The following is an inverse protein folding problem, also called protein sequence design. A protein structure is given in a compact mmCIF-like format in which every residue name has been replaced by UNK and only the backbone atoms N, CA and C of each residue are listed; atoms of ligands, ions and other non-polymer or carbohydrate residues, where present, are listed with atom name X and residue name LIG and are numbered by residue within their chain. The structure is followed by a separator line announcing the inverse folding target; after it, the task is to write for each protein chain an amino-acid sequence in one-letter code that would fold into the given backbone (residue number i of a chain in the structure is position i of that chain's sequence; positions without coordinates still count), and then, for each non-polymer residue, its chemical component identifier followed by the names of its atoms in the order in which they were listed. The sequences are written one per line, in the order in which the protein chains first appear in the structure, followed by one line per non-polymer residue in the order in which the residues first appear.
data_IF_141492895736
#
_entry.id   IF_141492895736
#
_cell.length_a   1.000
_cell.length_b   1.000
_cell.length_c   1.000
_cell.angle_alpha   90.00
_cell.angle_beta   90.00
_cell.angle_gamma   90.00
#
_symmetry.space_group_name_H-M   'P 1'
#
loop_
_entity.id
_entity.type
_entity.pdbx_description
1 polymer ?
#
# COMPACT_ATOMS: atom_id res chain seq x y z
N UNK A 1 -12.06 -37.88 -22.89
CA UNK A 1 -11.67 -37.11 -21.45
C UNK A 1 -11.06 -35.74 -21.90
N UNK A 2 -11.69 -34.71 -21.33
CA UNK A 2 -10.73 -33.66 -21.46
C UNK A 2 -10.44 -33.72 -20.45
N UNK A 3 -8.82 -33.01 -20.71
CA UNK A 3 -7.75 -33.12 -19.83
C UNK A 3 -8.11 -32.18 -18.96
N UNK A 4 -7.98 -32.73 -17.34
CA UNK A 4 -7.91 -31.96 -15.91
C UNK A 4 -6.90 -30.97 -16.26
N UNK A 5 -7.44 -29.76 -15.77
CA UNK A 5 -6.24 -28.60 -15.71
C UNK A 5 -5.56 -28.89 -14.53
N UNK A 6 -3.96 -28.46 -14.75
CA UNK A 6 -3.04 -28.78 -13.19
C UNK A 6 -2.46 -27.40 -12.38
N UNK A 7 -2.35 -27.26 -11.64
CA UNK A 7 -1.71 -26.15 -10.59
C UNK A 7 -0.22 -25.94 -11.73
N UNK A 8 0.52 -26.95 -12.11
CA UNK A 8 2.04 -26.90 -12.96
C UNK A 8 1.35 -26.03 -14.55
N UNK A 9 0.36 -26.36 -14.71
CA UNK A 9 0.26 -25.23 -16.14
C UNK A 9 -0.61 -24.14 -15.81
N UNK A 10 -0.96 -23.97 -15.04
CA UNK A 10 -1.52 -22.63 -14.19
C UNK A 10 -0.42 -21.74 -14.26
N UNK A 11 0.71 -22.45 -13.46
CA UNK A 11 1.48 -21.98 -13.19
C UNK A 11 2.75 -21.54 -14.19
N UNK A 12 3.40 -22.15 -15.26
CA UNK A 12 3.44 -22.23 -16.50
C UNK A 12 3.08 -21.02 -17.24
N UNK A 13 1.64 -20.90 -17.69
CA UNK A 13 1.62 -20.13 -17.93
C UNK A 13 1.38 -18.83 -17.42
N UNK A 14 0.69 -18.68 -16.29
CA UNK A 14 0.77 -17.29 -15.29
C UNK A 14 1.96 -16.26 -14.98
N UNK A 15 3.42 -17.66 -14.82
CA UNK A 15 4.62 -17.30 -14.41
C UNK A 15 5.31 -16.33 -15.43
N UNK A 16 4.94 -16.41 -16.75
CA UNK A 16 5.37 -15.61 -17.94
C UNK A 16 5.01 -14.81 -18.22
N UNK A 17 3.87 -14.18 -17.75
CA UNK A 17 3.13 -12.82 -17.72
C UNK A 17 4.15 -11.96 -17.05
N UNK A 18 4.00 -10.87 -17.87
CA UNK A 18 5.32 -9.70 -17.55
C UNK A 18 4.22 -8.45 -16.86
N UNK A 19 4.51 -8.28 -15.38
CA UNK A 19 3.88 -7.40 -14.63
C UNK A 19 4.57 -5.83 -14.48
N UNK A 20 5.75 -6.00 -15.32
CA UNK A 20 6.55 -4.65 -15.27
C UNK A 20 6.07 -3.08 -15.10
N UNK A 21 5.20 -3.53 -16.28
CA UNK A 21 4.48 -2.10 -16.36
C UNK A 21 3.29 -1.90 -15.31
N UNK A 22 2.69 -2.40 -14.23
CA UNK A 22 1.81 -2.43 -14.09
C UNK A 22 2.20 -2.89 -12.08
N UNK A 23 3.16 -2.28 -12.12
CA UNK A 23 3.60 -2.50 -10.72
C UNK A 23 3.75 -1.05 -10.08
N UNK A 24 3.39 -0.52 -9.58
CA UNK A 24 3.28 0.57 -8.27
C UNK A 24 4.75 0.70 -7.52
N UNK A 25 5.65 1.21 -6.90
CA UNK A 25 6.05 1.38 -5.76
C UNK A 25 5.64 2.91 -4.77
N UNK A 26 5.38 2.32 -3.40
CA UNK A 26 5.10 3.25 -2.91
C UNK A 26 6.11 2.76 -1.68
N UNK A 27 7.04 3.64 -1.35
CA UNK A 27 8.33 3.76 -0.81
C UNK A 27 9.11 2.55 -0.72
N UNK A 28 9.07 1.60 -0.15
CA UNK A 28 10.25 0.30 -0.28
C UNK A 28 9.17 -0.93 -1.22
N UNK A 29 7.85 -0.58 -0.71
CA UNK A 29 7.23 -2.01 -1.36
C UNK A 29 6.89 -1.55 -2.94
N UNK A 30 6.60 -2.74 -3.41
CA UNK A 30 5.79 -3.08 -4.96
C UNK A 30 4.82 -3.33 -4.58
N UNK A 31 3.67 -2.79 -5.12
CA UNK A 31 2.64 -2.93 -4.80
C UNK A 31 2.12 -3.51 -6.62
N UNK A 32 1.37 -4.54 -6.57
CA UNK A 32 0.83 -4.75 -8.39
C UNK A 32 -0.71 -4.41 -8.19
N UNK A 33 -1.31 -3.64 -9.11
CA UNK A 33 -2.56 -3.32 -9.38
C UNK A 33 -3.74 -4.48 -8.91
N UNK A 34 -4.39 -4.36 -8.40
CA UNK A 34 -5.55 -5.87 -8.38
C UNK A 34 -6.62 -5.97 -9.05
N UNK A 35 -6.73 -4.66 -9.68
CA UNK A 35 -8.02 -4.78 -10.75
C UNK A 35 -7.11 -5.33 -12.12
N UNK A 36 -5.87 -4.88 -12.19
CA UNK A 36 -5.20 -5.58 -13.69
C UNK A 36 -5.09 -6.95 -13.36
N UNK A 37 -4.43 -7.00 -12.35
CA UNK A 37 -3.82 -8.82 -11.31
C UNK A 37 -5.41 -10.00 -12.07
N UNK A 38 -6.58 -8.94 -11.65
CA UNK A 38 -7.65 -10.23 -11.35
C UNK A 38 -8.43 -9.93 -13.07
N UNK A 39 -8.18 -8.93 -13.97
CA UNK A 39 -8.70 -8.59 -15.65
C UNK A 39 -7.40 -9.88 -16.13
N UNK A 40 -6.05 -9.60 -15.84
CA UNK A 40 -4.96 -10.99 -16.20
C UNK A 40 -5.62 -12.03 -15.74
N UNK A 41 -5.97 -12.52 -14.52
CA UNK A 41 -6.30 -13.86 -14.08
C UNK A 41 -7.42 -14.25 -14.48
N UNK A 42 -8.31 -13.75 -15.02
CA UNK A 42 -9.60 -14.03 -15.94
C UNK A 42 -9.97 -14.20 -17.10
N UNK A 43 -8.85 -13.13 -17.84
CA UNK A 43 -8.45 -13.39 -19.46
C UNK A 43 -7.67 -14.62 -19.38
N UNK A 44 -6.82 -15.26 -18.44
CA UNK A 44 -6.12 -16.87 -19.03
C UNK A 44 -7.18 -17.68 -18.43
N UNK A 45 -7.81 -17.67 -17.24
CA UNK A 45 -9.02 -18.47 -16.26
C UNK A 45 -10.15 -17.94 -16.48
N UNK A 46 -11.16 -18.03 -17.49
CA UNK A 46 -12.50 -17.41 -17.65
C UNK A 46 -13.46 -17.72 -16.20
N UNK A 47 -13.27 -18.55 -15.78
CA UNK A 47 -13.77 -19.51 -14.94
C UNK A 47 -13.45 -19.40 -13.57
N UNK A 48 -12.09 -18.34 -13.34
CA UNK A 48 -11.71 -18.05 -12.14
C UNK A 48 -12.74 -16.95 -11.00
N UNK A 49 -12.63 -17.65 -10.05
CA UNK A 49 -13.77 -17.38 -9.04
C UNK A 49 -13.05 -16.72 -7.95
N UNK A 50 -13.31 -15.92 -6.81
CA UNK A 50 -12.60 -15.93 -5.40
C UNK A 50 -13.48 -15.45 -4.35
N UNK A 51 -13.29 -15.45 -3.44
CA UNK A 51 -14.36 -15.16 -1.97
C UNK A 51 -13.59 -15.11 -0.58
N UNK A 52 -13.97 -13.86 -0.05
CA UNK A 52 -12.99 -13.83 1.10
C UNK A 52 -14.07 -14.26 2.14
N UNK A 53 -13.14 -15.18 3.37
CA UNK A 53 -13.92 -15.79 4.15
C UNK A 53 -14.83 -14.46 5.64
N UNK A 54 -15.59 -14.98 6.03
CA UNK A 54 -16.37 -14.19 7.11
C UNK A 54 -16.23 -15.31 8.03
N UNK A 55 -16.15 -14.04 9.58
CA UNK A 55 -16.02 -14.75 10.90
C UNK A 55 -16.92 -14.31 12.27
N UNK A 56 -17.15 -15.39 12.16
CA UNK A 56 -18.14 -15.01 13.32
C UNK A 56 -17.61 -14.66 14.39
N UNK A 57 -17.84 -13.43 15.53
CA UNK A 57 -17.55 -13.43 16.78
C UNK A 57 -18.38 -13.97 17.63
N UNK A 58 -18.18 -14.31 19.04
CA UNK A 58 -18.47 -14.94 20.27
C UNK A 58 -20.08 -14.68 20.28
N UNK A 59 -20.73 -13.56 19.58
CA UNK A 59 -22.31 -13.48 19.48
C UNK A 59 -22.89 -13.59 18.38
N UNK A 60 -21.32 -14.52 17.44
CA UNK A 60 -22.55 -14.96 16.00
C UNK A 60 -22.81 -13.54 15.23
N UNK A 61 -22.14 -12.67 15.38
CA UNK A 61 -21.97 -11.60 13.93
C UNK A 61 -20.78 -12.13 13.75
N UNK A 62 -21.36 -11.79 11.83
CA UNK A 62 -20.24 -11.37 10.84
C UNK A 62 -19.78 -10.57 11.05
N UNK A 63 -18.07 -10.70 10.26
CA UNK A 63 -17.10 -9.93 10.37
C UNK A 63 -16.18 -9.92 8.99
N UNK A 64 -15.92 -9.50 8.51
CA UNK A 64 -15.24 -9.36 6.88
C UNK A 64 -13.92 -9.60 7.33
N UNK A 65 -13.28 -9.24 8.85
CA UNK A 65 -12.19 -9.62 8.99
C UNK A 65 -11.96 -10.76 10.14
N UNK A 66 -10.52 -11.62 10.40
CA UNK A 66 -10.79 -12.23 11.62
C UNK A 66 -10.22 -11.01 12.65
N UNK A 67 -10.25 -11.07 13.90
CA UNK A 67 -9.98 -10.25 14.90
C UNK A 67 -9.48 -10.73 16.12
N UNK A 68 -8.18 -10.71 16.26
CA UNK A 68 -7.10 -11.50 17.18
C UNK A 68 -7.46 -10.27 18.83
N UNK A 69 -6.92 -11.42 19.62
CA UNK A 69 -7.41 -11.05 21.56
C UNK A 69 -6.07 -9.49 21.48
N UNK A 70 -5.13 -8.97 20.55
CA UNK A 70 -4.78 -8.02 20.29
C UNK A 70 -5.41 -6.66 19.67
N UNK A 71 -6.80 -6.90 19.17
CA UNK A 71 -7.01 -5.90 18.72
C UNK A 71 -6.84 -6.06 16.85
N UNK A 72 -5.46 -6.75 16.83
CA UNK A 72 -5.16 -6.97 15.63
C UNK A 72 -6.12 -7.66 14.72
N UNK A 73 -5.96 -7.50 13.72
CA UNK A 73 -6.56 -8.14 12.12
C UNK A 73 -6.37 -8.92 11.11
N UNK A 74 -6.59 -9.86 10.67
CA UNK A 74 -6.21 -10.73 9.30
C UNK A 74 -7.47 -10.79 8.25
N UNK A 75 -7.55 -11.09 6.90
CA UNK A 75 -7.99 -11.15 6.09
C UNK A 75 -7.76 -12.27 5.40
N UNK A 76 -8.82 -13.45 4.85
CA UNK A 76 -8.50 -14.73 4.19
C UNK A 76 -9.19 -14.20 2.58
N UNK A 77 -8.59 -14.85 1.71
CA UNK A 77 -9.09 -15.05 0.19
C UNK A 77 -8.97 -16.75 -0.07
N UNK A 78 -9.81 -16.78 -1.15
CA UNK A 78 -9.75 -18.47 -1.27
C UNK A 78 -10.12 -18.53 -2.81
N UNK A 79 -9.33 -18.17 -3.62
CA UNK A 79 -9.34 -18.39 -5.11
C UNK A 79 -9.13 -19.89 -5.70
N UNK A 80 -10.09 -19.78 -6.58
CA UNK A 80 -10.61 -21.27 -7.63
C UNK A 80 -10.22 -21.16 -8.93
N UNK A 81 -9.75 -21.82 -9.65
CA UNK A 81 -9.93 -22.12 -11.04
C UNK A 81 -10.23 -23.55 -11.44
N UNK A 82 -11.30 -23.64 -11.78
CA UNK A 82 -11.82 -24.69 -11.90
C UNK A 82 -11.84 -25.73 -10.72
N UNK A 83 -10.72 -26.75 -11.15
CA UNK A 83 -10.96 -27.99 -9.57
C UNK A 83 -9.74 -27.33 -8.35
N UNK A 84 -9.19 -26.21 -8.50
CA UNK A 84 -8.11 -25.87 -8.36
C UNK A 84 -8.29 -25.46 -7.42
N UNK A 85 -7.61 -25.16 -6.08
CA UNK A 85 -8.07 -23.76 -5.03
C UNK A 85 -6.62 -23.58 -4.84
N UNK A 86 -6.62 -21.84 -3.59
CA UNK A 86 -5.45 -21.46 -3.25
C UNK A 86 -5.81 -20.58 -2.32
N UNK A 87 -5.64 -20.87 -0.64
CA UNK A 87 -6.20 -20.02 0.36
C UNK A 87 -5.10 -19.09 0.87
N UNK A 88 -4.85 -17.58 1.02
CA UNK A 88 -4.09 -16.58 1.15
C UNK A 88 -4.33 -16.28 2.46
N UNK A 89 -3.91 -15.87 3.43
CA UNK A 89 -4.55 -14.41 4.41
C UNK A 89 -3.12 -13.53 4.48
N UNK A 90 -3.46 -12.31 5.03
CA UNK A 90 -2.78 -11.19 5.63
C UNK A 90 -3.27 -10.83 6.38
N UNK A 91 -2.37 -10.36 7.43
CA UNK A 91 -2.77 -8.85 8.70
C UNK A 91 -3.17 -7.79 7.87
N UNK A 92 -3.75 -7.13 8.75
CA UNK A 92 -4.25 -5.44 8.79
C UNK A 92 -2.67 -4.83 9.04
N UNK A 93 -2.40 -4.33 7.84
CA UNK A 93 -0.86 -3.93 8.29
C UNK A 93 -0.83 -2.34 7.51
N UNK A 94 0.42 -1.42 8.50
CA UNK A 94 0.54 -0.39 8.00
C UNK A 94 1.45 -0.02 7.16
N UNK A 95 1.95 0.85 6.54
CA UNK A 95 2.86 0.87 5.61
C UNK A 95 3.97 0.47 6.41
N UNK A 96 4.48 0.00 6.92
CA UNK A 96 5.77 -0.49 7.68
C UNK A 96 5.52 -2.14 8.22
N UNK A 97 4.22 -2.69 7.62
CA UNK A 97 4.16 -4.13 7.31
C UNK A 97 3.84 -4.49 9.06
N UNK A 98 3.50 -3.35 9.57
CA UNK A 98 3.41 -3.69 11.53
C UNK A 98 1.52 -4.46 11.55
N UNK A 99 0.96 -4.81 12.36
CA UNK A 99 -0.41 -5.13 12.58
C UNK A 99 -0.89 -4.07 13.33
N UNK A 100 -2.26 -3.86 12.59
CA UNK A 100 -2.52 -2.51 12.83
C UNK A 100 -4.19 -2.87 14.23
N UNK A 101 -3.60 -2.06 15.22
CA UNK A 101 -4.64 -2.52 16.24
C UNK A 101 -5.89 -1.76 15.84
N UNK A 102 -7.59 -2.58 15.97
CA UNK A 102 -8.53 -1.50 15.49
C UNK A 102 -8.40 -1.15 14.35
N UNK A 103 -8.48 -1.78 13.31
CA UNK A 103 -8.15 -1.93 11.78
C UNK A 103 -9.61 -1.22 11.21
N UNK A 104 -9.67 0.14 11.02
CA UNK A 104 -10.98 0.55 10.22
C UNK A 104 -11.15 0.08 9.03
N UNK A 105 -12.48 -0.01 8.82
CA UNK A 105 -13.44 -0.92 7.46
C UNK A 105 -12.24 -0.36 6.02
N UNK A 106 -11.78 0.77 5.74
CA UNK A 106 -10.85 0.83 4.64
C UNK A 106 -9.73 0.73 5.03
N UNK A 107 -9.03 0.49 6.21
CA UNK A 107 -7.76 -0.21 6.24
C UNK A 107 -7.83 -2.35 5.85
N UNK A 108 -9.42 -2.68 6.34
CA UNK A 108 -9.79 -4.11 5.80
C UNK A 108 -9.81 -4.25 4.26
N UNK A 109 -10.99 -3.18 3.98
CA UNK A 109 -11.13 -3.27 2.22
C UNK A 109 -9.76 -3.40 1.71
N UNK A 110 -8.68 -2.39 2.32
CA UNK A 110 -7.17 -2.33 0.86
C UNK A 110 -6.68 -3.88 1.64
N UNK A 111 -7.01 -4.10 2.81
CA UNK A 111 -6.09 -5.83 2.70
C UNK A 111 -6.49 -6.93 2.41
N UNK A 112 -7.62 -6.65 2.20
CA UNK A 112 -8.35 -7.35 1.52
C UNK A 112 -7.84 -7.76 0.12
N UNK A 113 -7.06 -6.40 -0.93
CA UNK A 113 -7.21 -6.33 -1.98
C UNK A 113 -5.83 -6.67 -2.29
N UNK A 114 -5.07 -5.99 -1.31
CA UNK A 114 -3.69 -6.75 -1.07
C UNK A 114 -3.50 -8.26 -0.80
N UNK A 115 -4.64 -9.12 -0.26
CA UNK A 115 -4.34 -10.16 0.18
C UNK A 115 -4.90 -11.50 -1.19
N UNK A 116 -5.98 -10.53 -1.90
CA UNK A 116 -6.10 -11.15 -3.24
C UNK A 116 -5.22 -11.34 -4.74
N UNK A 117 -4.00 -10.36 -4.63
CA UNK A 117 -3.14 -10.02 -5.66
C UNK A 117 -2.31 -11.13 -5.05
N UNK A 118 -1.99 -11.02 -3.36
CA UNK A 118 -0.94 -12.20 -3.08
C UNK A 118 -1.70 -13.69 -3.47
N UNK A 119 -2.71 -14.17 -3.41
CA UNK A 119 -3.61 -15.08 -3.72
C UNK A 119 -2.99 -15.44 -5.13
N UNK A 120 -3.31 -14.60 -6.04
CA UNK A 120 -3.46 -14.79 -7.34
C UNK A 120 -1.81 -15.26 -8.11
N UNK A 121 -0.61 -13.99 -6.91
CA UNK A 121 0.65 -15.09 -7.04
C UNK A 121 0.73 -16.44 -6.80
N UNK A 122 0.19 -16.85 -5.79
CA UNK A 122 0.67 -17.99 -5.49
C UNK A 122 0.13 -19.41 -7.00
N UNK A 123 -0.65 -18.96 -7.92
CA UNK A 123 -0.92 -18.98 -9.07
C UNK A 123 -0.06 -18.70 -9.78
N UNK A 124 1.17 -18.13 -9.90
CA UNK A 124 2.37 -17.99 -9.70
C UNK A 124 2.07 -16.01 -10.86
N UNK A 125 1.02 -15.11 -11.12
CA UNK A 125 0.94 -14.02 -11.57
C UNK A 125 1.89 -13.34 -11.23
N UNK A 126 3.04 -12.58 -11.49
CA UNK A 126 3.50 -11.65 -10.85
C UNK A 126 4.31 -12.04 -9.12
N UNK A 127 4.37 -13.49 -9.12
CA UNK A 127 5.06 -14.00 -7.77
C UNK A 127 6.48 -13.26 -7.61
N UNK A 128 7.31 -13.12 -8.60
CA UNK A 128 8.82 -12.31 -8.31
C UNK A 128 8.35 -11.26 -7.56
N UNK A 129 7.10 -10.42 -7.71
CA UNK A 129 7.13 -8.87 -6.63
C UNK A 129 7.18 -9.11 -5.82
N UNK A 130 6.79 -10.40 -4.90
CA UNK A 130 6.99 -10.75 -3.40
C UNK A 130 8.06 -11.16 -2.77
N UNK A 131 9.06 -11.83 -3.81
CA UNK A 131 10.27 -12.10 -3.50
C UNK A 131 11.11 -11.49 -2.74
N UNK A 132 11.22 -12.04 -1.01
CA UNK A 132 12.05 -11.12 -0.10
C UNK A 132 11.06 -10.00 0.44
N UNK A 133 9.81 -9.72 0.26
CA UNK A 133 8.91 -9.27 1.50
C UNK A 133 8.89 -9.72 2.65
N UNK A 134 8.54 -11.17 3.04
CA UNK A 134 8.58 -11.59 4.19
C UNK A 134 10.36 -12.05 5.00
N UNK A 135 11.04 -11.18 4.56
CA UNK A 135 12.09 -11.82 5.39
C UNK A 135 12.30 -11.16 6.76
N UNK A 136 12.52 -11.88 7.86
CA UNK A 136 12.65 -11.08 9.46
C UNK A 136 13.64 -10.02 9.27
N UNK A 137 12.73 -8.70 10.13
CA UNK A 137 13.71 -7.78 10.36
C UNK A 137 14.62 -7.70 11.27
N UNK A 138 15.87 -7.96 10.81
CA UNK A 138 16.73 -8.10 11.86
C UNK A 138 16.49 -6.92 13.06
N UNK A 139 16.73 -7.07 14.05
CA UNK A 139 16.38 -6.22 15.32
C UNK A 139 17.72 -5.73 15.12
N UNK A 140 17.82 -4.13 15.60
CA UNK A 140 18.66 -3.14 15.02
C UNK A 140 20.06 -3.46 14.41
N UNK A 141 20.13 -3.05 12.84
CA UNK A 141 21.17 -2.12 12.35
C UNK A 141 20.37 -1.50 11.45
N UNK A 142 20.92 0.04 12.14
CA UNK A 142 20.73 1.59 11.07
C UNK A 142 21.56 0.78 9.60
N UNK A 143 20.65 0.90 8.91
CA UNK A 143 21.28 -0.20 7.77
C UNK A 143 21.53 1.46 6.41
N UNK A 144 22.92 1.76 6.09
CA UNK A 144 23.28 2.44 5.08
C UNK A 144 22.46 1.83 3.96
N UNK A 145 21.87 2.29 2.97
CA UNK A 145 21.14 1.78 1.44
C UNK A 145 22.60 1.15 1.09
N UNK A 146 22.69 -0.26 1.07
CA UNK A 146 23.03 -1.30 0.39
C UNK A 146 22.64 -1.37 -0.61
N UNK A 147 23.38 -1.33 -1.91
CA UNK A 147 23.00 -1.88 -3.43
C UNK A 147 22.41 -3.29 -3.18
N UNK A 148 21.50 -3.72 -3.24
CA UNK A 148 20.90 -5.01 -3.30
C UNK A 148 21.38 -5.92 -5.27
N UNK A 149 22.62 -6.53 -5.15
CA UNK A 149 22.37 -6.71 -6.69
C UNK A 149 21.50 -7.94 -6.49
N UNK A 150 20.32 -7.98 -7.73
CA UNK A 150 19.62 -8.55 -7.68
C UNK A 150 20.23 -9.75 -8.34
N UNK A 151 19.96 -11.32 -7.82
CA UNK A 151 20.18 -12.14 -8.63
C UNK A 151 19.49 -13.29 -9.55
N UNK A 152 19.45 -12.15 -10.44
CA UNK A 152 18.72 -12.55 -11.82
C UNK A 152 19.05 -13.90 -12.30
N UNK A 153 18.04 -14.56 -12.42
CA UNK A 153 18.21 -16.06 -12.93
C UNK A 153 17.57 -16.21 -14.41
N UNK A 154 18.78 -16.26 -14.93
CA UNK A 154 18.76 -16.33 -16.57
C UNK A 154 18.28 -17.01 -17.27
N UNK A 155 17.18 -16.45 -17.79
CA UNK A 155 16.29 -17.35 -18.70
C UNK A 155 16.70 -16.40 -20.28
N UNK A 156 17.76 -17.19 -21.28
CA UNK A 156 17.70 -16.88 -22.21
C UNK A 156 17.39 -15.97 -23.19
N UNK A 157 17.92 -14.57 -24.03
CA UNK A 157 17.90 -13.23 -24.21
C UNK A 157 16.69 -13.55 -25.80
N UNK A 158 15.87 -12.22 -25.77
CA UNK A 158 15.26 -12.09 -26.71
C UNK A 158 15.92 -10.47 -26.94
N UNK A 159 16.12 -10.57 -28.58
CA UNK A 159 17.25 -9.23 -29.25
C UNK A 159 17.05 -7.64 -28.35
N UNK A 160 18.05 -7.12 -28.61
CA UNK A 160 18.55 -6.13 -28.34
C UNK A 160 17.27 -5.14 -29.03
N UNK A 161 16.55 -4.29 -28.07
CA UNK A 161 15.72 -3.03 -28.14
C UNK A 161 16.76 -1.89 -26.66
N UNK A 162 16.77 -0.75 -27.37
CA UNK A 162 17.63 0.14 -27.00
C UNK A 162 16.71 0.62 -25.92
N UNK A 163 17.62 0.92 -24.46
CA UNK A 163 17.35 1.59 -23.33
C UNK A 163 16.99 2.88 -23.88
N UNK A 164 15.78 3.52 -23.47
CA UNK A 164 15.82 4.87 -23.47
C UNK A 164 15.46 5.37 -21.99
N UNK A 165 16.43 5.59 -21.25
CA UNK A 165 16.08 6.05 -20.02
C UNK A 165 15.72 7.30 -19.74
N UNK A 166 14.50 6.83 -18.93
CA UNK A 166 13.23 7.72 -18.40
C UNK A 166 14.10 8.80 -16.84
N UNK A 167 14.36 9.48 -17.23
CA UNK A 167 14.40 10.19 -16.41
C UNK A 167 13.52 10.16 -15.00
N UNK A 168 13.54 9.52 -13.85
CA UNK A 168 12.66 10.06 -12.37
C UNK A 168 12.30 11.20 -12.32
N UNK A 169 11.61 12.01 -12.71
CA UNK A 169 10.75 12.99 -12.79
C UNK A 169 11.00 13.02 -10.92
N UNK A 170 11.55 14.50 -10.70
CA UNK A 170 12.01 14.34 -9.00
C UNK A 170 10.92 15.20 -8.33
N UNK A 171 10.54 14.46 -7.21
CA UNK A 171 9.96 15.18 -6.18
C UNK A 171 9.56 16.17 -5.37
N UNK A 172 7.76 16.52 -6.21
CA UNK A 172 7.61 18.01 -6.26
C UNK A 172 7.31 18.35 -5.41
N UNK A 173 8.05 18.97 -4.41
CA UNK A 173 8.11 19.84 -3.30
C UNK A 173 7.07 20.52 -3.16
N UNK A 174 7.10 21.67 -4.16
CA UNK A 174 5.93 22.66 -4.41
C UNK A 174 4.41 22.45 -4.28
N UNK A 175 4.45 21.27 -5.03
CA UNK A 175 3.24 20.77 -4.70
C UNK A 175 2.28 20.03 -3.34
N UNK A 176 3.54 19.51 -2.97
CA UNK A 176 2.87 19.16 -1.68
C UNK A 176 3.09 20.45 -0.77
N UNK A 177 3.93 21.09 -0.86
CA UNK A 177 3.50 22.24 0.59
C UNK A 177 2.13 22.64 -0.01
N UNK A 178 1.74 22.96 -1.23
CA UNK A 178 0.02 23.47 -1.66
C UNK A 178 -0.73 22.67 -1.40
N UNK A 179 -0.42 21.25 -1.24
CA UNK A 179 -1.62 20.17 -0.63
C UNK A 179 -1.34 20.30 0.72
N UNK A 180 -0.71 20.78 1.53
CA UNK A 180 -0.59 20.40 3.01
C UNK A 180 -0.89 22.16 3.41
N UNK A 181 -0.82 23.14 2.73
CA UNK A 181 -1.20 24.46 3.22
C UNK A 181 -3.17 24.33 3.19
N UNK A 182 -3.60 23.81 1.89
CA UNK A 182 -4.77 23.79 1.22
C UNK A 182 -5.71 22.48 2.46
N UNK A 183 -5.26 21.46 3.08
CA UNK A 183 -5.26 20.89 4.24
C UNK A 183 -5.50 21.53 5.40
N UNK A 184 -4.66 22.37 5.47
CA UNK A 184 -4.30 23.28 6.88
C UNK A 184 -5.62 24.36 6.68
N UNK A 185 -6.14 24.76 5.65
CA UNK A 185 -7.24 25.53 5.65
C UNK A 185 -8.57 25.55 5.50
N UNK A 186 -8.59 23.83 5.47
CA UNK A 186 -10.46 23.61 5.13
C UNK A 186 -10.73 24.37 7.11
N UNK A 187 -12.35 24.35 6.71
CA UNK A 187 -13.34 24.82 7.55
C UNK A 187 -13.04 24.30 8.75
N UNK A 188 -12.61 22.81 9.13
CA UNK A 188 -12.98 22.05 10.24
C UNK A 188 -11.58 21.91 10.86
N UNK A 189 -10.44 22.09 10.46
CA UNK A 189 -9.35 22.08 10.95
C UNK A 189 -9.40 22.63 12.11
N UNK A 190 -8.90 21.67 13.34
CA UNK A 190 -8.73 22.40 14.55
C UNK A 190 -7.20 22.15 14.59
N UNK A 191 -6.33 22.81 15.90
CA UNK A 191 -5.01 22.78 16.37
C UNK A 191 -4.24 21.70 16.56
N UNK A 192 -5.22 21.03 16.55
CA UNK A 192 -4.57 19.59 17.20
C UNK A 192 -4.22 18.96 15.68
N UNK A 193 -5.25 19.06 14.67
CA UNK A 193 -4.89 18.44 13.50
C UNK A 193 -3.98 19.53 12.40
N UNK A 194 -3.81 20.57 12.92
CA UNK A 194 -2.66 21.30 12.30
C UNK A 194 -0.97 20.40 12.16
N UNK A 195 -1.21 20.24 14.45
CA UNK A 195 -0.12 19.94 15.06
C UNK A 195 0.07 18.92 14.45
N UNK A 196 -1.01 17.16 13.97
CA UNK A 196 -0.76 15.83 13.77
C UNK A 196 -0.69 15.84 12.42
N UNK A 197 -0.66 16.70 11.45
CA UNK A 197 -0.57 17.06 10.03
C UNK A 197 1.10 17.16 9.63
N UNK A 198 1.36 18.86 10.29
CA UNK A 198 2.66 18.75 10.82
C UNK A 198 3.77 17.46 10.92
N UNK A 199 3.43 16.63 12.11
CA UNK A 199 4.28 15.85 12.77
C UNK A 199 3.99 14.61 11.43
N UNK A 200 3.13 14.07 11.00
CA UNK A 200 3.00 13.35 10.00
C UNK A 200 4.06 12.93 8.83
N UNK A 201 4.11 14.81 8.47
CA UNK A 201 4.77 15.15 7.48
C UNK A 201 6.33 15.45 7.25
N UNK A 202 6.78 15.12 9.03
CA UNK A 202 8.14 15.99 9.67
C UNK A 202 9.16 15.87 8.60
N UNK A 203 9.58 14.47 8.39
CA UNK A 203 10.44 14.09 7.61
C UNK A 203 10.65 14.82 6.19
N UNK A 204 9.95 14.69 5.07
CA UNK A 204 9.56 15.82 4.24
C UNK A 204 9.76 17.15 4.36
N UNK A 205 9.14 17.95 5.39
CA UNK A 205 9.14 19.04 5.70
C UNK A 205 11.00 19.30 6.37
N UNK A 206 11.16 18.58 7.20
CA UNK A 206 12.85 18.84 7.00
C UNK A 206 13.87 18.74 5.92
N UNK A 207 13.94 17.84 5.23
CA UNK A 207 13.90 17.82 3.62
C UNK A 207 13.68 19.19 2.66
N UNK A 208 12.70 19.46 3.05
CA UNK A 208 12.40 21.08 2.17
C UNK A 208 12.84 22.00 2.90
N UNK A 209 12.90 22.32 4.23
CA UNK A 209 13.50 22.96 5.01
C UNK A 209 15.78 23.03 4.64
N UNK A 210 15.85 21.58 4.35
CA UNK A 210 17.08 22.26 4.14
C UNK A 210 17.52 22.23 2.57
N UNK A 211 16.76 21.75 2.17
CA UNK A 211 17.11 21.61 0.49
C UNK A 211 16.27 23.16 -0.35
N UNK A 212 15.22 23.87 0.19
CA UNK A 212 14.03 24.86 0.23
C UNK A 212 13.50 25.55 0.97
N UNK A 213 14.53 26.51 1.96
CA UNK A 213 14.39 27.78 2.61
C UNK A 213 12.83 28.48 2.40
N UNK A 214 12.64 28.46 1.38
CA UNK A 214 11.94 29.76 0.97
C UNK A 214 10.24 29.00 0.89
N UNK A 215 10.21 27.82 0.27
CA UNK A 215 9.15 26.73 0.36
C UNK A 215 8.62 26.40 1.63
N UNK A 216 9.88 26.12 2.97
CA UNK A 216 9.93 26.30 4.49
C UNK A 216 8.88 27.29 5.11
N UNK A 217 9.48 28.39 4.89
CA UNK A 217 9.06 29.60 5.61
C UNK A 217 7.31 30.02 4.79
N UNK A 218 7.04 29.16 3.48
CA UNK A 218 5.44 29.68 2.88
C UNK A 218 5.07 28.49 3.83
N UNK A 219 5.19 27.72 4.09
CA UNK A 219 4.47 26.24 4.78
C UNK A 219 4.24 26.62 6.10
N UNK A 220 5.37 27.33 6.59
CA UNK A 220 5.53 27.63 8.28
C UNK A 220 4.28 28.74 8.59
N UNK A 221 4.82 29.74 7.57
CA UNK A 221 3.85 30.94 7.81
C UNK A 221 2.22 30.58 7.87
N UNK A 222 1.84 29.66 6.22
CA UNK A 222 0.19 29.22 6.37
C UNK A 222 0.34 28.86 7.61
N UNK A 223 0.60 27.88 8.69
CA UNK A 223 0.27 26.61 9.26
C UNK A 223 0.04 28.04 10.59
N UNK A 224 1.22 28.90 10.92
CA UNK A 224 1.04 29.77 11.43
C UNK A 224 -0.13 30.44 11.40
N UNK A 225 -0.43 31.32 10.61
CA UNK A 225 -1.72 32.48 10.23
C UNK A 225 -2.83 31.63 10.42
N UNK A 226 -3.09 29.82 10.43
CA UNK A 226 -3.93 28.83 10.50
C UNK A 226 -4.41 28.70 11.96
N UNK A 227 -3.52 28.44 12.50
CA UNK A 227 -3.36 28.50 14.31
C UNK A 227 -3.85 29.92 14.80
N UNK A 228 -3.56 31.01 14.54
CA UNK A 228 -3.76 31.87 15.38
C UNK A 228 -5.20 32.18 14.81
N UNK A 229 -5.66 32.02 13.72
CA UNK A 229 -7.22 32.19 13.05
C UNK A 229 -7.98 31.33 14.06
N UNK A 230 -8.09 29.84 14.40
CA UNK A 230 -8.64 28.77 14.91
C UNK A 230 -8.48 29.58 16.61
N UNK A 231 -7.46 29.96 16.86
CA UNK A 231 -7.47 30.18 18.47
C UNK A 231 -8.11 31.43 18.72
N UNK A 232 -7.91 32.65 17.43
CA UNK A 232 -9.00 33.58 18.01
C UNK A 232 -10.54 33.04 17.50
N UNK A 233 -11.05 32.48 17.09
CA UNK A 233 -12.46 31.84 16.64
C UNK A 233 -12.83 31.20 18.16
N UNK A 234 -11.99 30.34 19.15
CA UNK A 234 -12.43 29.68 19.65
C UNK A 234 -12.43 30.83 21.00
N UNK A 235 -11.77 31.93 21.06
CA UNK A 235 -11.88 33.13 22.07
C UNK A 235 -12.97 33.56 21.60
N UNK A 236 -13.36 33.94 20.85
CA UNK A 236 -14.61 35.06 20.91
C UNK A 236 -15.91 34.31 21.03
N UNK A 237 -15.93 32.84 20.65
CA UNK A 237 -17.19 32.33 21.12
C UNK A 237 -17.05 31.88 22.71
N UNK A 238 -16.08 31.75 23.40
CA UNK A 238 -16.13 31.72 25.16
C UNK A 238 -16.54 33.21 25.30
N UNK A 239 -16.35 34.64 24.78
CA UNK A 239 -16.36 35.22 25.45
C UNK A 239 -18.04 35.82 25.68
N UNK A 240 -18.90 35.21 24.66
CA UNK A 240 -20.42 35.39 24.87
C UNK A 240 -21.25 35.22 25.25
N UNK A 241 -20.92 34.22 26.38
CA UNK A 241 -21.79 33.40 27.31
C UNK A 241 -21.07 34.21 28.65
#
# INVERSE_FOLDING_TARGET
MANKLTYQEVWETLSKVDCSEHIEKKMNLSYLSWAWAWGMFVEHYPNAQYSFQAFADANGTMHDALFYPDGSASVHVTLNIDDLTRSMWLPVMDYKNNAIANPSARQISDAKMRCLVKGIAMFGLGHYIYAGEDLPVAPDKEEEPEKQETKVYKVAPPEEQQETEEEELPFNYEKFVDALIQTATKMDTTVDGLVSTFEANKDTIRTIRDENPELYDKLVTAFAKRRSEIENATNEENNDD
#
